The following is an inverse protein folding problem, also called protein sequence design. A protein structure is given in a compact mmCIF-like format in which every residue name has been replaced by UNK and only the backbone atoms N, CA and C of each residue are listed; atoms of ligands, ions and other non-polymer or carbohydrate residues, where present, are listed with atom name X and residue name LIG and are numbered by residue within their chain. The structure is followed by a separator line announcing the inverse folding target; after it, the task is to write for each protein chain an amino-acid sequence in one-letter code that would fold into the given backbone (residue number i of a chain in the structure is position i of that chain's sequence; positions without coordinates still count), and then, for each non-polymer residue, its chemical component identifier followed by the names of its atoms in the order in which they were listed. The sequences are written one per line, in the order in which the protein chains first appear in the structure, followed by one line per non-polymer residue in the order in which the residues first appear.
data_IF_055746200114
#
_entry.id   IF_055746200114
#
_cell.length_a   1.000
_cell.length_b   1.000
_cell.length_c   1.000
_cell.angle_alpha   90.00
_cell.angle_beta   90.00
_cell.angle_gamma   90.00
#
_symmetry.space_group_name_H-M   'P 1'
#
loop_
_entity.id
_entity.type
_entity.pdbx_description
1 polymer ?
#
# COMPACT_ATOMS: atom_id res chain seq x y z
N UNK A 1 47.33 -15.01 -11.69
CA UNK A 1 47.58 -15.68 -12.99
C UNK A 1 45.94 -16.48 -12.76
N UNK A 2 44.92 -16.32 -13.87
CA UNK A 2 43.83 -16.80 -13.74
C UNK A 2 43.39 -17.63 -13.39
N UNK A 3 42.27 -18.06 -12.45
CA UNK A 3 41.83 -19.54 -12.39
C UNK A 3 40.64 -19.96 -12.89
N UNK A 4 39.96 -20.87 -13.64
CA UNK A 4 39.16 -21.26 -14.23
C UNK A 4 37.80 -21.92 -13.71
N UNK A 5 37.25 -22.43 -13.88
CA UNK A 5 35.87 -23.85 -13.13
C UNK A 5 35.72 -24.50 -14.09
N UNK A 6 35.60 -25.91 -14.02
CA UNK A 6 35.55 -26.81 -14.83
C UNK A 6 33.75 -26.81 -15.20
N UNK A 7 33.57 -26.95 -16.48
CA UNK A 7 32.26 -27.18 -16.92
C UNK A 7 31.45 -28.34 -16.90
N UNK A 8 32.04 -29.19 -16.27
CA UNK A 8 31.37 -30.38 -15.99
C UNK A 8 31.37 -30.28 -14.26
N UNK A 9 32.24 -30.49 -13.81
CA UNK A 9 32.67 -30.70 -12.33
C UNK A 9 32.69 -29.30 -11.43
N UNK A 10 32.70 -28.16 -11.94
CA UNK A 10 32.65 -27.18 -10.81
C UNK A 10 34.32 -26.77 -10.28
N UNK A 11 34.85 -28.03 -10.63
CA UNK A 11 36.39 -27.99 -9.80
C UNK A 11 36.98 -26.52 -10.10
N UNK A 12 38.03 -26.36 -9.74
CA UNK A 12 38.99 -25.06 -10.14
C UNK A 12 39.86 -26.00 -11.04
N UNK A 13 39.99 -24.79 -11.93
CA UNK A 13 41.23 -25.41 -12.78
C UNK A 13 42.21 -24.36 -12.82
N UNK A 14 43.59 -24.46 -11.88
CA UNK A 14 44.41 -23.82 -11.83
C UNK A 14 45.59 -23.56 -13.20
N UNK A 15 46.72 -22.80 -13.75
CA UNK A 15 47.43 -22.59 -14.44
C UNK A 15 48.10 -23.69 -14.76
N UNK A 16 48.62 -24.30 -15.77
CA UNK A 16 48.87 -25.89 -16.73
C UNK A 16 48.09 -26.62 -16.40
N UNK A 17 46.77 -27.24 -16.41
CA UNK A 17 45.92 -27.96 -15.80
C UNK A 17 44.96 -28.09 -16.90
N UNK A 18 44.62 -29.13 -16.97
CA UNK A 18 43.23 -29.31 -17.79
C UNK A 18 43.46 -29.50 -19.02
N UNK A 19 42.10 -29.14 -20.12
CA UNK A 19 42.11 -28.76 -21.11
C UNK A 19 41.06 -27.82 -21.65
N UNK A 20 41.02 -27.36 -22.96
CA UNK A 20 40.06 -26.48 -23.69
C UNK A 20 39.15 -27.27 -24.72
N UNK A 21 38.01 -27.22 -24.91
CA UNK A 21 37.57 -27.72 -25.46
C UNK A 21 35.91 -27.14 -26.17
N UNK A 22 36.63 -26.23 -27.57
CA UNK A 22 36.01 -25.47 -28.43
C UNK A 22 34.63 -26.23 -28.84
N UNK A 23 33.63 -25.93 -29.23
CA UNK A 23 32.48 -26.67 -29.77
C UNK A 23 32.14 -25.89 -30.92
N UNK A 24 31.13 -26.66 -32.18
CA UNK A 24 31.35 -25.58 -33.62
C UNK A 24 30.37 -24.68 -32.96
N UNK A 25 29.71 -24.33 -31.67
CA UNK A 25 28.45 -23.10 -31.52
C UNK A 25 29.67 -22.25 -30.60
N UNK A 26 31.18 -22.19 -31.12
CA UNK A 26 32.10 -21.11 -30.17
C UNK A 26 32.04 -21.51 -28.73
N UNK A 27 31.01 -22.10 -27.97
CA UNK A 27 31.06 -22.89 -26.68
C UNK A 27 32.27 -22.75 -26.67
N UNK A 28 33.09 -22.56 -25.16
CA UNK A 28 34.19 -22.57 -24.75
C UNK A 28 33.78 -23.61 -23.32
N UNK A 29 34.16 -24.51 -23.15
CA UNK A 29 34.26 -26.08 -22.13
C UNK A 29 35.76 -26.18 -21.20
N UNK A 30 35.98 -25.74 -20.31
CA UNK A 30 37.10 -26.11 -19.55
C UNK A 30 37.07 -27.31 -18.72
N UNK A 31 37.67 -28.19 -18.63
CA UNK A 31 37.77 -29.92 -18.52
C UNK A 31 39.31 -29.87 -17.28
N UNK A 32 38.66 -30.24 -16.16
CA UNK A 32 39.77 -29.98 -15.16
C UNK A 32 41.19 -31.51 -15.40
N UNK A 33 40.68 -32.70 -15.77
CA UNK A 33 40.84 -33.84 -15.66
C UNK A 33 40.16 -34.61 -17.47
N UNK A 34 40.87 -35.73 -18.01
CA UNK A 34 40.06 -36.51 -18.82
C UNK A 34 39.16 -37.50 -18.23
N UNK A 35 38.89 -37.51 -16.71
CA UNK A 35 37.07 -38.10 -16.08
C UNK A 35 35.97 -36.81 -16.69
N UNK A 36 36.27 -35.89 -16.26
CA UNK A 36 35.39 -34.52 -16.27
C UNK A 36 34.81 -34.15 -18.12
N UNK A 37 35.96 -34.63 -19.17
CA UNK A 37 35.77 -34.44 -20.45
C UNK A 37 35.06 -35.82 -20.87
N UNK A 38 35.91 -36.88 -20.90
CA UNK A 38 35.39 -38.15 -21.19
C UNK A 38 33.21 -38.34 -21.15
N UNK A 39 32.87 -37.69 -19.35
CA UNK A 39 31.64 -37.52 -19.06
C UNK A 39 30.93 -36.73 -20.23
N UNK A 40 31.85 -35.62 -20.18
CA UNK A 40 30.84 -34.55 -21.15
C UNK A 40 30.57 -34.78 -22.42
N UNK A 41 31.67 -35.87 -23.09
CA UNK A 41 31.68 -36.62 -24.48
C UNK A 41 30.92 -37.08 -24.64
N UNK A 42 30.67 -38.36 -23.35
CA UNK A 42 29.75 -39.16 -23.58
C UNK A 42 28.06 -38.77 -23.00
N UNK A 43 27.50 -37.33 -23.33
CA UNK A 43 26.69 -36.83 -22.91
C UNK A 43 25.72 -36.40 -21.65
N UNK A 44 26.50 -36.90 -20.40
CA UNK A 44 26.22 -37.73 -18.83
C UNK A 44 25.59 -36.08 -18.22
N UNK A 45 24.90 -35.70 -17.95
CA UNK A 45 24.27 -34.57 -17.34
C UNK A 45 24.88 -34.68 -15.68
N UNK A 46 26.14 -33.64 -15.46
CA UNK A 46 26.45 -33.57 -14.12
C UNK A 46 25.52 -33.43 -12.97
N UNK A 47 24.00 -33.42 -13.17
CA UNK A 47 22.99 -33.00 -12.07
C UNK A 47 23.09 -34.13 -11.73
N UNK A 48 23.43 -35.71 -12.41
CA UNK A 48 23.18 -37.18 -12.02
C UNK A 48 24.31 -37.72 -11.36
N UNK A 49 25.59 -37.21 -11.63
CA UNK A 49 26.76 -37.89 -11.51
C UNK A 49 27.43 -36.83 -9.58
N UNK A 50 27.05 -37.64 -8.81
CA UNK A 50 27.08 -37.10 -7.40
C UNK A 50 28.29 -36.21 -6.74
N UNK A 51 29.53 -36.56 -7.39
CA UNK A 51 30.62 -35.57 -6.51
C UNK A 51 30.93 -34.17 -7.49
N UNK A 52 29.76 -34.04 -8.61
CA UNK A 52 29.94 -32.64 -9.16
C UNK A 52 29.46 -31.74 -7.76
N UNK A 53 29.70 -30.25 -8.63
CA UNK A 53 29.39 -29.44 -7.09
C UNK A 53 27.85 -29.18 -8.33
N UNK A 54 27.51 -29.33 -9.27
CA UNK A 54 25.91 -29.02 -9.77
C UNK A 54 25.22 -29.69 -9.05
N UNK A 55 25.14 -31.29 -8.92
CA UNK A 55 24.72 -31.99 -7.93
C UNK A 55 24.28 -31.82 -6.88
N UNK A 56 25.55 -31.53 -6.14
CA UNK A 56 26.03 -31.71 -4.66
C UNK A 56 24.78 -30.14 -4.17
N UNK A 57 24.71 -28.82 -5.19
CA UNK A 57 23.80 -28.11 -5.06
C UNK A 57 22.57 -27.97 -5.40
N UNK A 58 22.01 -28.89 -6.77
CA UNK A 58 20.39 -29.83 -6.56
C UNK A 58 19.94 -30.41 -4.71
N UNK A 59 20.64 -31.55 -4.50
CA UNK A 59 20.66 -32.10 -3.44
C UNK A 59 20.97 -31.54 -1.96
N UNK A 60 20.80 -30.13 -2.19
CA UNK A 60 21.13 -29.28 -1.01
C UNK A 60 22.51 -29.94 -0.06
N UNK A 61 23.65 -30.50 -0.33
CA UNK A 61 24.55 -31.16 0.02
C UNK A 61 25.61 -30.01 0.31
N UNK A 62 26.06 -29.99 1.60
CA UNK A 62 26.86 -28.85 1.69
C UNK A 62 26.72 -27.13 1.70
N UNK A 63 25.19 -27.20 1.69
CA UNK A 63 24.97 -25.40 1.51
C UNK A 63 25.01 -25.05 3.50
N UNK A 64 25.86 -24.69 3.34
CA UNK A 64 26.09 -23.97 4.99
C UNK A 64 25.30 -22.32 4.80
N UNK A 65 25.45 -21.79 4.18
CA UNK A 65 24.78 -20.42 3.90
C UNK A 65 23.08 -20.82 4.27
N UNK A 66 22.38 -20.30 4.87
CA UNK A 66 21.54 -19.74 5.25
C UNK A 66 21.34 -18.44 4.10
N UNK A 67 20.45 -18.49 3.46
CA UNK A 67 20.89 -17.44 2.32
C UNK A 67 19.79 -16.82 3.16
N UNK A 68 20.23 -15.56 3.54
CA UNK A 68 19.49 -14.96 4.50
C UNK A 68 18.61 -13.98 3.59
N UNK A 69 17.29 -13.88 3.96
CA UNK A 69 16.30 -13.56 2.96
C UNK A 69 16.58 -12.09 2.72
N UNK A 70 16.57 -11.83 1.86
CA UNK A 70 16.92 -10.36 1.43
C UNK A 70 15.78 -9.42 1.73
N UNK A 71 15.80 -8.79 2.69
CA UNK A 71 14.84 -7.75 3.64
C UNK A 71 14.90 -6.77 2.50
N UNK A 72 13.37 -6.94 1.44
CA UNK A 72 13.41 -5.43 0.62
C UNK A 72 13.24 -4.40 1.60
N UNK A 73 13.92 -3.41 1.80
CA UNK A 73 14.21 -1.98 1.86
C UNK A 73 12.56 -1.67 1.95
N UNK A 74 11.86 -1.18 2.38
CA UNK A 74 10.35 -0.15 2.20
C UNK A 74 10.84 1.43 2.40
N UNK A 75 11.15 1.81 1.49
CA UNK A 75 11.18 2.94 1.52
C UNK A 75 9.90 4.05 1.77
N UNK A 76 9.91 5.00 2.74
CA UNK A 76 8.43 5.27 2.60
C UNK A 76 8.81 6.72 1.82
N UNK A 77 8.07 7.38 0.84
CA UNK A 77 8.30 8.50 0.27
C UNK A 77 7.22 9.83 1.14
N UNK A 78 8.30 10.75 0.68
CA UNK A 78 7.30 12.09 1.72
C UNK A 78 6.61 12.61 0.67
N UNK A 79 5.55 12.99 1.69
CA UNK A 79 4.60 14.18 1.08
C UNK A 79 4.82 15.35 -0.04
N UNK A 80 4.28 15.38 -1.17
CA UNK A 80 4.77 16.29 -2.19
C UNK A 80 3.66 17.74 -2.42
N UNK A 81 4.25 18.42 -2.88
CA UNK A 81 3.31 20.01 -3.02
C UNK A 81 1.79 19.66 -3.90
N UNK A 82 0.45 20.17 -3.45
CA UNK A 82 -0.54 19.46 -4.29
C UNK A 82 -1.03 21.05 -4.93
N UNK A 83 -1.43 20.71 -6.35
CA UNK A 83 -1.93 22.20 -6.78
C UNK A 83 -2.55 22.56 -5.99
N UNK A 84 -2.36 24.22 -5.67
CA UNK A 84 -3.60 25.23 -4.73
C UNK A 84 -3.46 25.40 -3.34
N UNK A 85 -2.11 24.57 -2.96
CA UNK A 85 -1.18 24.74 -1.48
C UNK A 85 0.16 24.48 -1.78
N UNK A 86 1.55 24.94 -1.31
CA UNK A 86 2.89 24.99 -1.63
C UNK A 86 2.72 23.99 -0.18
N UNK A 87 4.05 23.03 0.08
CA UNK A 87 4.37 21.87 0.98
C UNK A 87 4.28 22.92 2.21
N UNK A 88 4.97 23.89 2.31
CA UNK A 88 5.07 24.88 3.27
C UNK A 88 3.89 25.37 4.52
N UNK A 89 2.91 25.72 3.34
CA UNK A 89 1.37 25.68 3.72
C UNK A 89 1.01 24.84 4.51
N UNK A 90 0.46 23.59 4.21
CA UNK A 90 0.17 22.38 4.49
C UNK A 90 0.95 21.70 5.55
N UNK A 91 2.19 21.88 5.77
CA UNK A 91 3.17 21.53 6.98
C UNK A 91 2.86 22.49 7.98
N UNK A 92 2.61 24.64 7.73
CA UNK A 92 2.27 25.21 8.45
C UNK A 92 0.67 24.76 9.38
N UNK A 93 -0.24 24.09 8.48
CA UNK A 93 -1.40 23.91 9.30
C UNK A 93 -0.94 23.01 9.70
N UNK A 94 -0.86 22.04 9.24
CA UNK A 94 -0.34 20.62 10.17
C UNK A 94 0.25 20.43 11.19
N UNK A 95 1.33 21.80 11.95
CA UNK A 95 1.73 22.06 12.84
C UNK A 95 1.22 22.83 13.90
N UNK A 96 -0.29 23.43 13.06
CA UNK A 96 -0.97 24.49 14.34
C UNK A 96 -1.41 23.73 15.69
N UNK A 97 -1.36 24.39 16.89
CA UNK A 97 -2.24 23.48 17.98
C UNK A 97 -3.19 22.94 18.15
N UNK A 98 -3.38 21.84 18.49
CA UNK A 98 -5.00 21.44 18.38
C UNK A 98 -5.71 23.14 19.46
N UNK A 99 -4.99 23.38 20.24
CA UNK A 99 -5.89 24.90 21.01
C UNK A 99 -6.42 25.89 20.23
N UNK A 100 -5.25 25.64 18.93
CA UNK A 100 -5.91 26.76 18.35
C UNK A 100 -7.18 26.85 17.15
N UNK A 101 -6.84 25.52 16.77
CA UNK A 101 -8.20 24.77 15.88
C UNK A 101 -9.54 24.85 16.34
N UNK A 102 -9.11 23.94 17.49
CA UNK A 102 -10.34 23.93 18.17
C UNK A 102 -11.52 25.25 18.86
N UNK A 103 -10.00 26.53 19.02
CA UNK A 103 -10.53 28.16 18.78
C UNK A 103 -11.18 28.76 17.80
N UNK A 104 -10.29 28.39 16.80
CA UNK A 104 -11.06 28.40 15.54
C UNK A 104 -12.39 27.94 14.81
N UNK A 105 -12.30 26.87 15.54
CA UNK A 105 -13.95 25.81 15.16
C UNK A 105 -14.68 26.37 15.99
N UNK A 106 -14.24 26.72 17.12
CA UNK A 106 -15.94 27.64 18.43
C UNK A 106 -16.52 28.65 17.96
N UNK A 107 -15.23 28.99 16.96
CA UNK A 107 -15.68 31.01 16.92
C UNK A 107 -16.34 30.52 15.57
N UNK A 108 -15.92 29.88 14.63
CA UNK A 108 -16.86 29.38 13.25
C UNK A 108 -18.51 28.87 13.71
N UNK A 109 -18.69 28.46 14.83
CA UNK A 109 -19.83 27.38 15.18
C UNK A 109 -20.74 28.83 15.50
N UNK A 110 -19.98 29.77 16.24
CA UNK A 110 -20.77 30.59 17.28
C UNK A 110 -21.73 31.73 16.17
N UNK A 111 -20.58 32.11 15.02
CA UNK A 111 -20.88 33.21 13.93
C UNK A 111 -21.77 32.03 12.84
N UNK A 112 -21.96 30.83 12.79
CA UNK A 112 -23.16 30.28 12.17
C UNK A 112 -24.30 30.04 13.04
N UNK A 113 -24.18 29.98 14.17
CA UNK A 113 -25.55 30.11 15.04
C UNK A 113 -26.18 31.34 14.90
N UNK A 114 -25.57 32.67 15.00
CA UNK A 114 -25.65 33.79 15.09
C UNK A 114 -26.40 34.19 13.48
N UNK A 115 -25.35 33.86 12.58
CA UNK A 115 -26.18 33.96 10.75
C UNK A 115 -27.34 33.05 10.72
N UNK A 116 -27.51 32.09 11.71
CA UNK A 116 -28.96 31.28 11.57
C UNK A 116 -29.61 31.76 12.14
N UNK A 117 -29.38 32.61 13.33
CA UNK A 117 -30.44 32.94 14.29
C UNK A 117 -30.87 34.51 13.42
N UNK A 118 -30.06 35.48 12.98
CA UNK A 118 -30.48 36.44 12.03
C UNK A 118 -31.08 36.08 10.63
N UNK A 119 -30.76 34.89 10.50
CA UNK A 119 -31.56 34.57 9.22
C UNK A 119 -33.23 33.99 9.51
N UNK A 120 -33.48 33.70 10.69
CA UNK A 120 -34.31 32.95 11.39
C UNK A 120 -35.50 34.39 11.92
N UNK A 121 -34.94 35.22 12.53
CA UNK A 121 -35.28 36.49 12.75
C UNK A 121 -35.97 37.67 11.77
N UNK A 122 -35.15 37.47 10.51
CA UNK A 122 -35.44 37.94 9.18
C UNK A 122 -36.74 37.19 8.43
N UNK A 123 -36.70 36.12 8.67
CA UNK A 123 -37.88 34.69 8.18
C UNK A 123 -38.87 35.05 8.96
N UNK A 124 -39.54 35.37 10.45
CA UNK A 124 -40.03 35.62 11.00
C UNK A 124 -40.86 36.85 10.90
N UNK A 125 -40.14 38.14 10.93
CA UNK A 125 -40.16 39.19 10.38
C UNK A 125 -41.23 39.36 9.29
N UNK A 126 -40.43 38.68 8.20
CA UNK A 126 -40.92 39.06 6.91
C UNK A 126 -42.37 38.44 6.58
N UNK A 127 -42.67 37.01 7.54
CA UNK A 127 -43.66 36.18 7.81
C UNK A 127 -45.20 37.02 8.55
N UNK A 128 -44.06 38.06 9.40
CA UNK A 128 -44.86 38.91 10.35
C UNK A 128 -45.29 40.25 9.64
N UNK A 129 -44.83 40.58 8.09
CA UNK A 129 -45.40 41.88 7.52
C UNK A 129 -46.19 41.09 6.84
N UNK A 130 -45.98 39.67 6.04
CA UNK A 130 -46.73 39.13 5.25
C UNK A 130 -48.43 38.67 5.88
N UNK A 131 -48.14 38.89 7.53
CA UNK A 131 -49.58 38.59 8.35
C UNK A 131 -50.10 39.44 7.87
N UNK A 132 -49.56 41.17 8.58
CA UNK A 132 -50.29 41.75 8.38
C UNK A 132 -51.05 42.25 7.65
N UNK A 133 -50.34 41.95 6.34
CA UNK A 133 -50.67 42.37 4.92
C UNK A 133 -52.00 41.79 5.02
N UNK A 134 -52.83 40.48 5.03
CA UNK A 134 -53.93 39.76 4.81
C UNK A 134 -54.39 39.52 6.35
N UNK A 135 -54.80 41.01 6.76
CA UNK A 135 -55.40 41.54 7.06
C UNK A 135 -57.07 41.39 6.58
N UNK A 136 -57.99 39.92 6.98
CA UNK A 136 -59.07 39.61 6.28
C UNK A 136 -59.16 38.38 5.77
N UNK A 137 -60.70 37.99 7.07
CA UNK A 137 -61.53 36.77 7.17
C UNK A 137 -60.82 34.94 7.35
N UNK A 138 -61.42 35.22 8.75
CA UNK A 138 -62.05 33.66 8.90
C UNK A 138 -61.39 32.64 9.53
N UNK A 139 -61.66 32.29 11.34
CA UNK A 139 -61.11 31.14 11.61
C UNK A 139 -62.54 30.08 11.12
N UNK A 140 -61.42 28.94 10.26
CA UNK A 140 -62.38 27.79 10.06
C UNK A 140 -61.57 26.86 11.22
N UNK A 141 -62.87 26.13 12.53
CA UNK A 141 -62.32 25.25 12.82
C UNK A 141 -63.05 23.81 12.35
N UNK A 142 -62.21 22.80 11.80
CA UNK A 142 -62.58 21.51 10.87
C UNK A 142 -61.97 20.68 11.83
N UNK A 143 -62.42 19.53 11.46
CA UNK A 143 -62.79 18.44 12.48
C UNK A 143 -61.03 17.27 12.04
N UNK A 144 -60.02 18.10 12.39
CA UNK A 144 -58.80 16.79 12.64
C UNK A 144 -58.59 16.59 14.11
N UNK A 145 -59.15 16.31 15.29
CA UNK A 145 -58.68 16.61 16.50
C UNK A 145 -59.17 14.85 16.82
N UNK A 146 -59.61 13.85 15.97
CA UNK A 146 -60.36 13.06 16.10
C UNK A 146 -59.07 11.44 15.88
N UNK A 147 -58.03 11.33 15.65
CA UNK A 147 -57.25 10.16 15.92
C UNK A 147 -56.26 10.43 17.14
N UNK A 148 -56.54 10.02 18.04
CA UNK A 148 -55.88 10.24 18.65
C UNK A 148 -54.66 9.08 18.77
N UNK A 149 -53.14 9.32 19.21
CA UNK A 149 -52.12 8.42 19.01
C UNK A 149 -52.12 7.29 19.46
N UNK A 150 -51.59 6.52 18.38
CA UNK A 150 -51.38 4.66 18.22
C UNK A 150 -50.79 4.31 19.85
N UNK A 151 -51.39 4.04 20.37
CA UNK A 151 -50.76 3.44 21.50
C UNK A 151 -49.29 2.40 21.32
N UNK A 152 -48.66 2.23 22.05
CA UNK A 152 -46.81 2.08 21.97
C UNK A 152 -47.21 0.57 22.48
N UNK A 153 -46.39 0.15 21.35
CA UNK A 153 -46.72 -1.64 21.63
C UNK A 153 -45.69 -2.17 22.68
N UNK A 154 -46.22 -2.80 23.89
CA UNK A 154 -45.16 -3.02 24.75
C UNK A 154 -44.14 -4.54 24.00
N UNK A 155 -42.86 -4.28 24.07
CA UNK A 155 -42.31 -5.76 24.04
C UNK A 155 -42.57 -6.77 25.50
N UNK A 156 -42.70 -8.68 24.47
CA UNK A 156 -42.71 -9.35 24.79
C UNK A 156 -42.01 -10.10 24.15
N UNK A 157 -41.20 -10.77 24.56
CA UNK A 157 -40.91 -11.75 24.33
C UNK A 157 -39.20 -12.07 25.67
N UNK A 158 -39.16 -13.42 25.59
CA UNK A 158 -37.95 -13.87 26.40
C UNK A 158 -36.95 -14.43 25.41
#
# INVERSE_FOLDING_TARGET
MRTYDDSFSGQKIYPGKGKLFIRGDSKIFRFQNGKSESLFLQRKNPRRIAWTVLFRRQHRKGISEEVAKKRTRRVVKNQRAIVGASLDVIKERRSQRPEAREAARKQAIKEAKEKKAASASAKKAEKAKAAASKGGAQRIQSKQGAKGSAPKVAAKSR
#
